data_IF_491160711767
#
_entry.id   IF_491160711767
#
_cell.length_a   1.000
_cell.length_b   1.000
_cell.length_c   1.000
_cell.angle_alpha   90.00
_cell.angle_beta   90.00
_cell.angle_gamma   90.00
#
_symmetry.space_group_name_H-M   'P 1'
#
loop_
_entity.id
_entity.type
_entity.pdbx_description
1 polymer ?
#
# COMPACT_ATOMS: atom_id res chain seq x y z
N UNK A 1 31.11 -59.51 -17.90
CA UNK A 1 30.67 -60.03 -16.40
C UNK A 1 31.43 -58.57 -15.62
N UNK A 2 30.30 -57.72 -14.55
CA UNK A 2 30.68 -56.46 -13.97
C UNK A 2 30.74 -55.28 -14.18
N UNK A 3 30.00 -54.40 -14.84
CA UNK A 3 29.86 -52.95 -14.97
C UNK A 3 30.10 -51.70 -13.43
N UNK A 4 30.65 -51.42 -13.39
CA UNK A 4 30.02 -50.27 -13.11
C UNK A 4 30.28 -49.97 -11.72
N UNK A 5 30.81 -49.36 -11.10
CA UNK A 5 31.28 -48.84 -9.60
C UNK A 5 30.89 -47.42 -9.50
N UNK A 6 29.28 -47.29 -8.98
CA UNK A 6 29.00 -45.96 -8.41
C UNK A 6 29.24 -44.96 -7.58
N UNK A 7 30.03 -44.17 -7.76
CA UNK A 7 30.99 -43.56 -6.94
C UNK A 7 29.55 -41.90 -6.65
N UNK A 8 29.14 -42.34 -5.52
CA UNK A 8 28.29 -41.39 -4.70
C UNK A 8 29.00 -40.17 -4.31
N UNK A 9 28.73 -38.83 -4.71
CA UNK A 9 29.43 -37.64 -4.22
C UNK A 9 27.90 -36.32 -4.38
N UNK A 10 27.29 -36.27 -3.25
CA UNK A 10 26.23 -35.51 -3.32
C UNK A 10 27.42 -34.70 -2.30
N UNK A 11 27.48 -33.15 -3.34
CA UNK A 11 28.51 -32.08 -3.05
C UNK A 11 27.14 -31.15 -2.11
N UNK A 12 27.43 -31.11 -1.20
CA UNK A 12 26.30 -30.75 0.05
C UNK A 12 26.67 -28.62 -0.55
N UNK A 13 25.32 -28.10 -1.04
CA UNK A 13 24.94 -26.63 -1.01
C UNK A 13 24.90 -26.36 0.29
N UNK A 14 25.86 -25.15 1.08
CA UNK A 14 25.75 -24.88 2.27
C UNK A 14 24.58 -23.97 1.91
N UNK A 15 23.54 -23.86 2.21
CA UNK A 15 22.89 -22.77 2.30
C UNK A 15 23.46 -21.61 3.19
N UNK A 16 23.80 -20.71 2.88
CA UNK A 16 24.52 -19.48 3.80
C UNK A 16 23.12 -18.71 4.58
N UNK A 17 22.84 -19.51 5.87
CA UNK A 17 22.02 -19.10 6.67
C UNK A 17 22.20 -17.69 7.49
N UNK A 18 22.27 -16.47 6.84
CA UNK A 18 22.36 -15.36 7.55
C UNK A 18 22.13 -15.12 9.14
N UNK A 19 21.81 -15.81 9.91
CA UNK A 19 21.49 -15.68 11.41
C UNK A 19 22.18 -14.50 11.75
N UNK A 20 20.82 -13.50 11.40
CA UNK A 20 21.18 -12.17 12.36
C UNK A 20 20.63 -11.91 13.41
N UNK A 21 21.51 -12.48 14.41
CA UNK A 21 21.12 -12.67 15.84
C UNK A 21 21.51 -11.25 16.04
N UNK A 22 20.22 -10.75 15.98
CA UNK A 22 19.78 -9.22 16.79
C UNK A 22 20.21 -9.51 18.10
N UNK A 23 21.19 -8.82 18.61
CA UNK A 23 21.36 -9.15 20.33
C UNK A 23 19.97 -7.91 20.80
N UNK A 24 19.60 -8.55 21.31
CA UNK A 24 18.22 -7.48 22.44
C UNK A 24 19.47 -6.76 23.23
N UNK A 25 19.61 -5.51 22.75
CA UNK A 25 20.26 -4.66 23.95
C UNK A 25 19.21 -4.46 24.61
N UNK A 26 18.84 -4.75 25.68
CA UNK A 26 17.80 -4.39 27.47
C UNK A 26 18.64 -3.24 27.61
N UNK A 27 18.23 -2.11 27.01
CA UNK A 27 18.49 -0.38 27.19
C UNK A 27 17.85 -0.28 28.37
N UNK A 28 18.42 -0.49 29.97
CA UNK A 28 17.77 -0.30 31.09
C UNK A 28 16.71 1.35 30.75
N UNK A 29 15.37 1.29 30.91
CA UNK A 29 14.90 2.79 31.15
C UNK A 29 15.47 3.18 32.20
N UNK A 30 16.35 4.16 32.40
CA UNK A 30 16.40 5.35 32.93
C UNK A 30 15.16 6.37 32.56
N UNK A 31 14.70 6.38 33.92
CA UNK A 31 13.52 7.56 34.07
C UNK A 31 14.11 8.47 34.50
N UNK A 32 14.72 9.91 33.38
CA UNK A 32 14.63 11.41 33.59
C UNK A 32 14.99 11.88 32.12
N UNK A 33 14.20 11.86 31.65
CA UNK A 33 13.69 13.02 30.52
C UNK A 33 12.65 13.71 30.29
N UNK A 34 12.44 14.85 30.65
CA UNK A 34 11.56 15.94 30.79
C UNK A 34 11.77 16.74 29.14
N UNK A 35 10.68 15.55 28.49
CA UNK A 35 10.54 15.55 26.80
C UNK A 35 9.02 16.69 27.00
N UNK A 36 9.42 18.04 26.71
CA UNK A 36 9.06 19.20 26.56
C UNK A 36 7.55 18.31 24.99
N UNK A 37 6.44 18.22 25.56
CA UNK A 37 4.90 17.77 24.56
C UNK A 37 4.63 19.01 23.91
N UNK A 38 5.92 18.46 22.62
CA UNK A 38 4.91 19.32 21.19
C UNK A 38 4.82 17.78 20.44
N UNK A 39 4.01 16.90 21.25
CA UNK A 39 3.74 15.84 19.99
C UNK A 39 2.66 16.67 18.91
N UNK A 40 3.13 17.09 17.80
CA UNK A 40 2.11 17.84 16.81
C UNK A 40 1.52 16.28 16.40
N UNK A 41 0.42 16.13 16.78
CA UNK A 41 -0.43 14.83 15.79
C UNK A 41 -0.60 15.08 14.67
N UNK A 42 0.27 14.81 13.86
CA UNK A 42 -0.03 14.61 12.47
C UNK A 42 -1.82 13.91 12.81
N UNK A 43 -2.79 14.89 12.17
CA UNK A 43 -4.06 14.31 12.01
C UNK A 43 -3.97 13.46 10.45
N UNK A 44 -3.54 12.33 10.92
CA UNK A 44 -3.81 11.70 9.54
C UNK A 44 -5.13 11.42 8.94
N UNK A 45 -5.78 11.96 7.47
CA UNK A 45 -7.19 11.84 6.86
C UNK A 45 -7.77 10.87 6.95
N UNK A 46 -8.70 10.66 7.68
CA UNK A 46 -9.70 9.86 8.03
C UNK A 46 -9.88 8.78 6.26
N UNK A 47 -9.78 7.61 6.95
CA UNK A 47 -9.79 6.63 6.07
C UNK A 47 -11.16 6.17 6.03
N UNK A 48 -11.88 5.87 4.65
CA UNK A 48 -12.75 5.48 4.57
C UNK A 48 -13.18 3.77 3.95
N UNK A 49 -13.52 3.30 4.88
CA UNK A 49 -13.85 1.33 4.75
C UNK A 49 -15.21 1.33 4.64
N UNK A 50 -16.35 2.10 4.33
CA UNK A 50 -17.78 2.17 4.29
C UNK A 50 -18.27 2.10 2.97
N UNK A 51 -19.03 0.83 2.71
CA UNK A 51 -19.40 0.21 1.02
C UNK A 51 -20.18 1.23 0.34
N UNK A 52 -20.84 2.01 0.90
CA UNK A 52 -21.53 3.01 0.19
C UNK A 52 -21.08 3.96 -0.33
N UNK A 53 -19.74 4.47 -0.09
CA UNK A 53 -18.84 5.40 -0.64
C UNK A 53 -18.13 4.87 -1.44
N UNK A 54 -17.54 3.37 -0.45
CA UNK A 54 -16.83 2.93 -2.44
C UNK A 54 -17.38 2.34 -3.65
N UNK A 55 -18.62 1.89 -3.43
CA UNK A 55 -19.59 1.61 -4.62
C UNK A 55 -19.37 2.67 -5.28
N UNK A 56 -20.01 3.89 -4.81
CA UNK A 56 -20.02 5.16 -5.41
C UNK A 56 -18.76 5.79 -5.92
N UNK A 57 -17.74 5.69 -5.60
CA UNK A 57 -16.06 5.82 -6.11
C UNK A 57 -16.05 4.51 -7.62
N UNK A 58 -16.47 3.30 -6.81
CA UNK A 58 -16.53 2.75 -7.91
C UNK A 58 -17.02 2.65 -9.05
N UNK A 59 -18.47 2.89 -9.18
CA UNK A 59 -19.24 3.65 -10.24
C UNK A 59 -18.73 4.99 -10.71
N UNK A 60 -17.96 5.82 -10.22
CA UNK A 60 -17.30 6.51 -10.73
C UNK A 60 -16.48 6.50 -11.80
N UNK A 61 -15.61 5.36 -11.09
CA UNK A 61 -14.19 5.24 -12.31
C UNK A 61 -14.66 4.05 -13.21
N UNK A 62 -16.26 3.57 -13.15
CA UNK A 62 -16.44 2.74 -14.36
C UNK A 62 -16.79 3.88 -15.51
N UNK A 63 -17.63 4.67 -14.94
CA UNK A 63 -18.08 5.71 -16.30
C UNK A 63 -17.14 6.66 -16.33
N UNK A 64 -16.08 6.61 -15.71
CA UNK A 64 -14.78 7.61 -16.32
C UNK A 64 -14.08 7.22 -17.41
N UNK A 65 -13.66 5.68 -17.29
CA UNK A 65 -12.77 5.06 -17.55
C UNK A 65 -13.42 4.02 -18.48
N UNK A 66 -14.73 3.72 -18.38
CA UNK A 66 -15.32 2.64 -18.87
C UNK A 66 -14.67 1.04 -19.42
N UNK A 67 -14.00 0.78 -18.22
CA UNK A 67 -13.21 -0.40 -18.44
C UNK A 67 -13.82 -0.90 -17.31
N UNK A 68 -13.84 -2.35 -17.44
CA UNK A 68 -14.64 -3.72 -15.78
C UNK A 68 -13.80 -3.02 -14.59
N UNK A 69 -14.22 -3.20 -13.92
CA UNK A 69 -13.59 -2.87 -12.50
C UNK A 69 -12.33 -4.23 -11.71
N UNK A 70 -12.43 -5.03 -12.76
CA UNK A 70 -11.62 -6.30 -12.41
C UNK A 70 -10.39 -5.96 -12.98
N UNK A 71 -10.08 -4.76 -13.39
CA UNK A 71 -9.23 -3.85 -14.36
C UNK A 71 -8.76 -2.62 -13.89
N UNK A 72 -9.30 -2.65 -12.43
CA UNK A 72 -8.76 -1.30 -12.00
C UNK A 72 -8.30 -2.02 -10.19
N UNK A 73 -7.26 -1.00 -9.78
CA UNK A 73 -6.83 -1.08 -8.95
C UNK A 73 -6.93 -0.14 -7.82
N UNK A 74 -7.92 -0.25 -7.22
CA UNK A 74 -8.50 1.10 -6.22
C UNK A 74 -7.65 1.09 -4.93
N UNK A 75 -6.83 2.35 -4.39
CA UNK A 75 -6.19 2.98 -3.36
C UNK A 75 -7.29 2.63 -2.29
N UNK A 76 -6.21 3.06 -1.20
CA UNK A 76 -7.45 3.60 0.31
C UNK A 76 -8.18 4.63 -0.15
N UNK A 77 -9.52 4.84 0.24
CA UNK A 77 -9.93 6.11 0.31
C UNK A 77 -10.01 6.70 1.38
N UNK A 78 -9.77 8.43 1.14
CA UNK A 78 -9.43 9.41 2.22
C UNK A 78 -10.17 10.37 2.66
N UNK A 79 -11.09 11.19 3.80
CA UNK A 79 -11.59 12.00 3.86
C UNK A 79 -10.85 13.05 4.18
N UNK A 80 -10.82 14.50 3.49
CA UNK A 80 -10.10 15.67 4.11
C UNK A 80 -10.72 16.04 5.17
N UNK A 81 -10.07 16.85 6.11
CA UNK A 81 -11.13 18.48 7.00
C UNK A 81 -11.89 18.95 6.14
N UNK A 82 -11.52 19.27 4.78
CA UNK A 82 -12.37 19.97 4.33
C UNK A 82 -13.77 19.18 3.29
N UNK A 83 -13.54 18.46 4.16
CA UNK A 83 -15.08 17.15 3.60
C UNK A 83 -15.04 17.14 2.42
N UNK A 84 -13.63 15.97 1.79
CA UNK A 84 -13.55 15.78 0.67
C UNK A 84 -12.66 14.47 0.06
N UNK A 85 -13.24 13.78 -0.95
CA UNK A 85 -12.74 12.31 -0.61
C UNK A 85 -11.80 12.38 -1.59
N UNK A 86 -10.61 11.66 -1.31
CA UNK A 86 -9.40 11.47 -2.35
C UNK A 86 -8.91 9.99 -1.95
N UNK A 87 -9.06 9.61 -3.99
CA UNK A 87 -8.54 7.84 -4.01
C UNK A 87 -7.39 8.31 -5.32
N UNK A 88 -6.76 7.07 -5.43
CA UNK A 88 -5.84 7.28 -6.63
C UNK A 88 -6.45 5.74 -7.14
N UNK A 89 -6.43 5.26 -8.38
CA UNK A 89 -6.57 4.03 -8.91
C UNK A 89 -5.57 3.78 -10.11
N UNK A 90 -5.36 2.57 -10.66
CA UNK A 90 -4.29 2.43 -11.65
C UNK A 90 -5.38 1.27 -12.68
N UNK A 91 -5.17 1.94 -13.89
CA UNK A 91 -5.67 0.54 -14.28
C UNK A 91 -4.49 -0.44 -15.15
N UNK A 92 -4.45 -1.51 -14.29
CA UNK A 92 -3.42 -2.37 -14.73
C UNK A 92 -3.59 -3.01 -16.08
N UNK A 93 -4.22 -3.20 -17.13
CA UNK A 93 -4.08 -3.37 -18.26
C UNK A 93 -3.19 -2.18 -19.42
N UNK A 94 -3.56 -0.91 -18.82
CA UNK A 94 -2.63 -0.13 -19.61
C UNK A 94 -1.41 0.66 -19.06
N UNK A 95 -1.18 0.55 -17.40
CA UNK A 95 -0.72 0.71 -16.54
C UNK A 95 -1.18 2.36 -16.15
N UNK A 96 -1.79 2.89 -16.61
CA UNK A 96 -2.19 4.74 -16.60
C UNK A 96 -2.83 4.42 -15.12
N UNK A 97 -2.21 5.66 -14.14
CA UNK A 97 -2.56 6.10 -13.10
C UNK A 97 -3.09 7.00 -12.71
N UNK A 98 -3.67 7.24 -12.10
CA UNK A 98 -5.45 8.56 -11.94
C UNK A 98 -5.03 8.58 -10.55
N UNK A 99 -5.28 10.32 -9.80
CA UNK A 99 -5.34 10.88 -8.14
C UNK A 99 -7.04 11.60 -8.53
N UNK A 100 -7.76 11.39 -7.95
CA UNK A 100 -8.94 11.91 -8.13
C UNK A 100 -9.76 12.50 -6.70
N UNK A 101 -10.07 13.87 -6.79
CA UNK A 101 -10.76 13.88 -6.21
C UNK A 101 -12.45 14.40 -5.95
N UNK A 102 -13.50 14.29 -4.67
CA UNK A 102 -14.94 14.57 -5.23
C UNK A 102 -14.75 15.42 -3.96
N UNK A 103 -16.25 16.24 -3.68
CA UNK A 103 -16.83 16.68 -2.71
C UNK A 103 -17.60 15.24 -1.78
N UNK A 104 -17.52 15.59 -0.38
CA UNK A 104 -18.24 15.18 0.43
C UNK A 104 -20.03 14.50 -0.23
N UNK A 105 -20.45 14.80 -1.25
CA UNK A 105 -21.83 14.65 -1.75
C UNK A 105 -21.35 14.27 -3.13
N UNK A 106 -20.37 14.16 -3.68
CA UNK A 106 -19.78 13.83 -5.08
C UNK A 106 -20.68 14.62 -5.99
N UNK A 107 -20.67 15.59 -5.59
CA UNK A 107 -21.33 16.80 -6.96
C UNK A 107 -20.45 17.63 -7.75
N UNK A 108 -18.96 17.74 -7.43
CA UNK A 108 -18.17 17.61 -8.44
C UNK A 108 -16.94 16.30 -7.56
N UNK A 109 -16.39 15.87 -9.40
CA UNK A 109 -15.36 15.17 -9.17
C UNK A 109 -14.75 15.34 -10.19
N UNK A 110 -13.23 15.26 -9.66
CA UNK A 110 -12.33 15.96 -10.41
C UNK A 110 -11.28 14.31 -10.62
N UNK A 111 -10.81 14.44 -11.91
CA UNK A 111 -10.17 12.78 -11.97
C UNK A 111 -8.67 13.31 -12.96
N UNK A 112 -7.49 13.08 -12.53
CA UNK A 112 -6.08 13.65 -12.74
C UNK A 112 -5.46 12.83 -13.57
N UNK A 113 -4.98 12.13 -14.86
CA UNK A 113 -4.07 11.16 -15.37
C UNK A 113 -2.49 11.76 -14.66
N UNK A 114 -1.95 10.50 -13.57
CA UNK A 114 -0.68 10.98 -13.42
C UNK A 114 0.17 10.51 -14.16
N UNK A 115 1.69 11.63 -14.33
CA UNK A 115 2.48 11.30 -15.32
C UNK A 115 3.74 10.82 -14.10
N UNK A 116 4.32 9.35 -14.87
CA UNK A 116 5.47 8.77 -14.56
C UNK A 116 6.62 9.82 -14.63
N UNK A 117 6.94 10.54 -13.74
CA UNK A 117 8.71 11.19 -13.73
C UNK A 117 9.56 10.23 -13.95
#
# INVERSE_FOLDING_TARGET
MKNFTFIMVVMGLITTSCTNTKDIVENEFSDDIEVADHQTVLEYPLEITDSKTTEKILTIILEYTNEPLSSIALSRIFLTEEFQYNWKFLNVKTGERYTAEASGIFDNVKILKTKLN
#
